data_IF_049501518267
#
_entry.id   IF_049501518267
#
_cell.length_a   1.000
_cell.length_b   1.000
_cell.length_c   1.000
_cell.angle_alpha   90.00
_cell.angle_beta   90.00
_cell.angle_gamma   90.00
#
_symmetry.space_group_name_H-M   'P 1'
#
loop_
_entity.id
_entity.type
_entity.pdbx_description
1 polymer ?
#
# COMPACT_ATOMS: atom_id res chain seq x y z
N UNK A 1 -63.41 89.59 -45.56
CA UNK A 1 -64.17 88.18 -45.71
C UNK A 1 -63.00 87.18 -45.43
N UNK A 2 -63.20 86.09 -44.57
CA UNK A 2 -62.58 85.08 -44.57
C UNK A 2 -61.14 85.01 -43.13
N UNK A 3 -61.30 84.84 -42.16
CA UNK A 3 -61.91 83.71 -41.25
C UNK A 3 -60.74 82.48 -40.92
N UNK A 4 -59.66 83.05 -39.97
CA UNK A 4 -58.62 81.69 -39.94
C UNK A 4 -58.59 81.22 -38.58
N UNK A 5 -59.38 79.91 -38.24
CA UNK A 5 -59.19 79.29 -36.92
C UNK A 5 -57.99 78.61 -36.64
N UNK A 6 -57.37 79.35 -35.55
CA UNK A 6 -56.20 78.37 -35.43
C UNK A 6 -56.59 77.17 -33.92
N UNK A 7 -55.72 76.03 -34.75
CA UNK A 7 -56.32 75.13 -33.79
C UNK A 7 -54.43 75.01 -33.52
N UNK A 8 -54.83 75.39 -32.24
CA UNK A 8 -53.81 74.68 -30.89
C UNK A 8 -53.63 72.86 -30.72
N UNK A 9 -52.45 72.15 -31.23
CA UNK A 9 -52.14 70.85 -30.68
C UNK A 9 -51.53 70.75 -29.56
N UNK A 10 -52.19 69.85 -28.61
CA UNK A 10 -51.44 70.15 -27.48
C UNK A 10 -51.31 68.43 -27.40
N UNK A 11 -49.83 68.27 -27.34
CA UNK A 11 -49.04 67.31 -27.48
C UNK A 11 -48.58 67.09 -26.04
N UNK A 12 -49.00 66.01 -25.40
CA UNK A 12 -49.32 65.47 -24.17
C UNK A 12 -48.22 64.52 -24.18
N UNK A 13 -46.81 64.52 -23.41
CA UNK A 13 -45.73 63.83 -23.34
C UNK A 13 -46.04 62.47 -22.81
N UNK A 14 -46.50 61.56 -22.73
CA UNK A 14 -46.26 60.77 -21.49
C UNK A 14 -44.91 60.16 -21.14
N UNK A 15 -44.48 60.67 -20.04
CA UNK A 15 -42.74 60.13 -19.10
C UNK A 15 -43.39 58.56 -19.24
N UNK A 16 -42.67 57.90 -19.94
CA UNK A 16 -42.80 55.91 -19.15
C UNK A 16 -42.09 56.10 -18.39
N UNK A 17 -41.88 55.87 -17.19
CA UNK A 17 -40.62 55.68 -15.98
C UNK A 17 -40.50 54.21 -16.20
N UNK A 18 -39.99 53.39 -16.85
CA UNK A 18 -39.20 51.93 -16.92
C UNK A 18 -38.61 51.54 -15.37
N UNK A 19 -39.37 51.50 -14.52
CA UNK A 19 -38.88 50.79 -13.08
C UNK A 19 -38.20 49.58 -13.40
N UNK A 20 -36.90 49.43 -13.84
CA UNK A 20 -35.59 47.99 -14.09
C UNK A 20 -35.42 47.97 -12.30
N UNK A 21 -36.00 47.06 -12.04
CA UNK A 21 -36.39 46.49 -10.91
C UNK A 21 -34.90 45.33 -11.23
N UNK A 22 -33.56 46.00 -10.63
CA UNK A 22 -32.79 44.75 -10.76
C UNK A 22 -32.52 44.18 -9.52
N UNK A 23 -32.92 42.83 -9.96
CA UNK A 23 -33.04 41.73 -9.00
C UNK A 23 -31.09 41.38 -9.28
N UNK A 24 -30.84 42.05 -8.18
CA UNK A 24 -29.83 41.54 -7.59
C UNK A 24 -29.53 40.61 -7.15
N UNK A 25 -29.93 38.71 -7.88
CA UNK A 25 -29.41 37.64 -6.99
C UNK A 25 -28.05 37.64 -6.65
N UNK A 26 -27.95 37.74 -5.20
CA UNK A 26 -26.36 37.87 -4.68
C UNK A 26 -26.83 36.02 -4.39
N UNK A 27 -25.60 35.24 -5.33
CA UNK A 27 -24.89 34.63 -5.34
C UNK A 27 -23.88 34.53 -4.00
N UNK A 28 -24.77 34.13 -2.83
CA UNK A 28 -24.16 33.82 -1.99
C UNK A 28 -23.04 32.74 -2.06
N UNK A 29 -21.97 32.87 -1.94
CA UNK A 29 -20.48 31.94 -2.33
C UNK A 29 -21.22 31.07 -1.09
N UNK A 30 -20.78 29.81 -1.24
CA UNK A 30 -21.08 28.50 -0.13
C UNK A 30 -19.53 29.51 0.72
N UNK A 31 -19.67 29.54 1.81
CA UNK A 31 -18.83 28.92 2.71
C UNK A 31 -17.95 28.46 2.80
N UNK A 32 -16.69 28.08 1.95
CA UNK A 32 -15.48 27.34 2.22
C UNK A 32 -16.00 26.26 3.33
N UNK A 33 -16.02 26.93 4.51
CA UNK A 33 -16.43 25.60 6.09
C UNK A 33 -17.89 25.31 6.18
N UNK A 34 -18.84 25.35 4.89
CA UNK A 34 -19.60 25.03 4.93
C UNK A 34 -19.92 23.84 3.65
N UNK A 35 -18.80 23.72 3.15
CA UNK A 35 -18.94 22.36 1.54
C UNK A 35 -18.62 21.27 2.68
N UNK A 36 -19.77 20.00 2.96
CA UNK A 36 -19.69 18.74 2.96
C UNK A 36 -18.40 18.31 2.59
N UNK A 37 -17.32 17.41 3.46
CA UNK A 37 -16.31 17.08 2.92
C UNK A 37 -16.45 16.17 1.48
N UNK A 38 -15.45 15.76 1.10
CA UNK A 38 -15.66 14.53 0.28
C UNK A 38 -15.95 13.33 0.69
N UNK A 39 -17.09 12.37 0.29
CA UNK A 39 -18.20 11.20 1.14
C UNK A 39 -16.72 10.47 1.82
N UNK A 40 -15.82 10.40 0.77
CA UNK A 40 -15.15 9.17 1.48
C UNK A 40 -14.21 9.69 2.38
N UNK A 41 -13.84 11.00 2.69
CA UNK A 41 -13.66 11.41 4.03
C UNK A 41 -14.23 11.53 5.46
N UNK A 42 -15.55 11.95 4.89
CA UNK A 42 -16.32 12.03 6.21
C UNK A 42 -16.59 11.38 7.18
N UNK A 43 -16.78 10.11 7.04
CA UNK A 43 -16.27 8.94 7.98
C UNK A 43 -15.15 9.02 8.84
N UNK A 44 -14.00 9.30 8.50
CA UNK A 44 -12.63 9.49 8.89
C UNK A 44 -12.57 10.88 10.11
N UNK A 45 -13.23 11.79 9.20
CA UNK A 45 -13.34 13.19 9.94
C UNK A 45 -14.03 13.00 11.08
N UNK A 46 -15.33 12.73 11.07
CA UNK A 46 -16.29 12.28 12.22
C UNK A 46 -16.36 11.97 13.45
N UNK A 47 -15.29 10.83 12.90
CA UNK A 47 -14.63 9.56 13.70
C UNK A 47 -13.52 10.35 14.73
N UNK A 48 -12.90 11.54 13.96
CA UNK A 48 -11.47 12.13 14.41
C UNK A 48 -10.47 11.02 14.29
N UNK A 49 -10.52 9.88 13.73
CA UNK A 49 -9.37 8.60 13.59
C UNK A 49 -9.54 7.83 12.17
N UNK A 50 -7.97 7.81 11.86
CA UNK A 50 -7.93 7.10 10.87
C UNK A 50 -7.43 5.73 11.25
N UNK A 51 -8.32 4.48 10.64
CA UNK A 51 -8.44 3.20 11.54
C UNK A 51 -7.38 2.65 10.49
N UNK A 52 -6.41 2.09 10.64
CA UNK A 52 -4.91 1.02 10.04
C UNK A 52 -5.11 -0.47 10.08
N UNK A 53 -5.66 -1.12 8.98
CA UNK A 53 -5.05 -2.29 9.38
C UNK A 53 -4.19 -2.79 9.35
N UNK A 54 -3.29 -3.67 9.91
CA UNK A 54 -2.07 -4.32 9.79
C UNK A 54 -2.19 -6.24 10.27
N UNK A 55 -1.21 -6.82 9.70
CA UNK A 55 -1.15 -8.55 10.65
C UNK A 55 -1.15 -8.07 12.35
N UNK A 56 -1.37 -8.96 13.12
CA UNK A 56 -1.22 -9.78 14.53
C UNK A 56 0.00 -9.58 14.58
N UNK A 57 0.78 -10.31 13.59
CA UNK A 57 2.14 -10.66 14.09
C UNK A 57 3.71 -9.48 13.60
N UNK A 58 3.92 -8.96 14.29
CA UNK A 58 5.40 -8.15 13.52
C UNK A 58 5.91 -8.65 12.53
N UNK A 59 6.63 -7.52 11.62
CA UNK A 59 7.43 -7.53 10.69
C UNK A 59 8.29 -7.02 10.20
N UNK A 60 9.10 -6.60 11.02
CA UNK A 60 10.41 -5.67 11.59
C UNK A 60 11.28 -5.61 9.95
N UNK A 61 11.50 -4.61 9.55
CA UNK A 61 11.14 -2.97 10.28
C UNK A 61 10.09 -2.33 9.99
N UNK A 62 9.31 -2.79 8.81
CA UNK A 62 7.55 -1.99 8.62
C UNK A 62 6.96 -1.99 9.59
N UNK A 63 7.01 -2.92 10.70
CA UNK A 63 5.86 -2.48 11.66
C UNK A 63 6.80 -3.96 12.64
N UNK A 64 6.91 -3.62 13.76
CA UNK A 64 6.91 -4.10 15.12
C UNK A 64 6.73 -3.42 16.61
N UNK A 65 6.26 -3.66 17.94
CA UNK A 65 5.92 -3.71 18.71
C UNK A 65 7.88 -3.98 19.67
N UNK A 66 7.96 -2.63 20.10
CA UNK A 66 9.16 -2.71 21.00
C UNK A 66 8.57 -1.58 21.88
N UNK A 67 9.08 -1.91 23.08
CA UNK A 67 8.81 -1.48 24.54
C UNK A 67 7.74 -1.32 24.44
N UNK A 68 6.69 -1.71 24.20
CA UNK A 68 5.10 -1.93 24.06
C UNK A 68 4.77 -0.49 23.02
N UNK A 69 5.74 -0.01 22.30
CA UNK A 69 5.28 0.87 20.89
C UNK A 69 5.28 0.19 19.67
N UNK A 70 4.43 0.11 19.28
CA UNK A 70 4.31 -0.51 17.61
C UNK A 70 5.54 1.42 16.66
N UNK A 71 6.12 0.45 16.41
CA UNK A 71 6.79 1.17 15.49
C UNK A 71 7.37 0.70 13.55
N UNK A 72 8.36 0.97 13.10
CA UNK A 72 8.36 0.84 11.92
C UNK A 72 7.91 1.83 10.57
N UNK A 73 8.31 1.11 9.31
CA UNK A 73 8.28 2.52 8.31
C UNK A 73 6.70 2.59 8.10
N UNK A 74 5.68 1.61 8.14
CA UNK A 74 4.59 1.15 7.72
C UNK A 74 3.20 2.20 8.84
N UNK A 75 3.83 2.06 10.31
CA UNK A 75 3.80 2.95 11.37
C UNK A 75 3.54 4.66 10.73
N UNK A 76 5.08 4.94 9.97
CA UNK A 76 5.55 6.45 10.26
C UNK A 76 4.80 6.61 9.16
N UNK A 77 4.25 5.69 7.85
CA UNK A 77 3.71 5.94 6.92
C UNK A 77 2.23 6.51 7.52
N UNK A 78 1.43 5.57 8.46
CA UNK A 78 0.28 5.66 8.75
C UNK A 78 0.03 6.66 9.77
N UNK A 79 1.38 7.28 10.23
CA UNK A 79 1.58 8.53 11.13
C UNK A 79 0.81 10.12 10.22
N UNK A 80 2.09 9.71 8.74
CA UNK A 80 2.05 10.99 8.13
C UNK A 80 0.71 10.88 7.84
N UNK A 81 0.06 9.93 6.65
CA UNK A 81 -1.17 9.53 6.52
C UNK A 81 -2.34 10.69 7.24
N UNK A 82 -2.57 9.75 8.46
CA UNK A 82 -2.84 10.52 9.35
C UNK A 82 -3.11 11.79 9.88
N UNK A 83 -2.25 12.85 9.89
CA UNK A 83 -1.60 14.12 10.02
C UNK A 83 -2.18 15.05 8.94
N UNK A 84 -1.45 14.39 7.56
CA UNK A 84 -2.53 15.22 6.44
C UNK A 84 -3.70 14.72 6.81
N UNK A 85 -4.45 14.06 7.29
CA UNK A 85 -6.07 14.07 7.28
C UNK A 85 -6.51 14.92 8.88
N UNK A 86 -5.66 15.36 9.54
CA UNK A 86 -5.86 15.77 10.50
C UNK A 86 -6.43 15.33 12.11
N UNK A 87 -6.47 13.62 11.67
CA UNK A 87 -6.40 12.58 12.39
C UNK A 87 -6.12 11.99 13.43
N UNK A 88 -6.64 11.45 14.47
CA UNK A 88 -5.01 10.29 15.33
C UNK A 88 -5.62 9.07 14.27
N UNK A 89 -4.08 8.65 14.71
CA UNK A 89 -4.43 6.86 13.77
C UNK A 89 -4.82 5.62 15.07
N UNK A 90 -5.62 4.77 14.62
CA UNK A 90 -5.90 3.99 15.38
C UNK A 90 -5.37 2.17 14.53
N UNK A 91 -4.54 1.71 15.17
CA UNK A 91 -3.92 0.51 14.47
C UNK A 91 -4.83 -0.83 14.86
N UNK A 92 -5.25 -1.03 13.43
CA UNK A 92 -6.01 -3.01 13.83
C UNK A 92 -5.38 -3.82 13.79
N UNK A 93 -4.38 -4.54 14.20
CA UNK A 93 -3.92 -5.77 14.47
C UNK A 93 -4.76 -6.98 14.50
N UNK A 94 -5.61 -7.31 14.15
CA UNK A 94 -6.53 -8.15 14.12
C UNK A 94 -6.48 -9.39 13.22
N UNK A 95 -5.44 -8.87 12.27
CA UNK A 95 -5.67 -10.01 10.71
C UNK A 95 -4.83 -10.69 10.80
N UNK A 96 -4.65 -12.09 11.14
CA UNK A 96 -3.82 -13.43 10.43
C UNK A 96 -3.23 -13.22 9.44
N UNK A 97 -3.25 -13.24 8.38
CA UNK A 97 -2.93 -13.04 7.08
C UNK A 97 -2.72 -11.70 6.23
N UNK A 98 -1.97 -11.63 5.17
CA UNK A 98 -2.18 -10.50 4.33
C UNK A 98 -3.09 -10.32 3.69
N UNK A 99 -4.09 -11.46 3.16
CA UNK A 99 -5.06 -11.12 2.51
C UNK A 99 -6.21 -10.56 3.66
N UNK A 100 -6.06 -11.83 4.63
CA UNK A 100 -7.18 -10.95 5.94
C UNK A 100 -6.96 -9.33 6.29
N UNK A 101 -5.92 -8.81 6.14
CA UNK A 101 -5.30 -7.27 6.15
C UNK A 101 -6.07 -6.79 4.84
N UNK A 102 -6.17 -7.08 3.47
CA UNK A 102 -6.95 -6.73 2.49
C UNK A 102 -8.53 -6.93 2.73
N UNK A 103 -8.90 -7.77 3.02
CA UNK A 103 -10.28 -8.02 3.29
C UNK A 103 -10.61 -6.50 4.53
N UNK A 104 -10.23 -6.77 5.69
CA UNK A 104 -10.52 -5.59 6.35
C UNK A 104 -10.83 -4.30 5.48
N UNK A 105 -9.99 -3.94 4.66
CA UNK A 105 -10.05 -2.80 3.73
C UNK A 105 -11.58 -2.76 3.40
N UNK A 106 -11.72 -3.76 2.31
CA UNK A 106 -12.49 -4.12 1.08
C UNK A 106 -14.35 -4.39 2.33
N UNK A 107 -13.78 -4.85 3.21
CA UNK A 107 -15.40 -4.75 3.87
C UNK A 107 -15.61 -3.44 4.61
N UNK A 108 -14.80 -2.59 4.87
CA UNK A 108 -14.84 -1.13 5.43
C UNK A 108 -14.59 -0.97 6.42
N UNK A 109 -13.71 -2.51 7.39
CA UNK A 109 -13.62 -2.54 9.15
C UNK A 109 -12.53 -1.87 9.19
N UNK A 110 -11.60 -1.30 8.33
CA UNK A 110 -10.49 -0.22 7.99
C UNK A 110 -10.52 0.48 7.16
N UNK A 111 -10.36 2.19 7.63
CA UNK A 111 -10.21 2.97 5.65
C UNK A 111 -8.93 2.62 5.10
N UNK A 112 -7.38 2.50 5.54
CA UNK A 112 -6.61 1.77 4.99
C UNK A 112 -5.93 0.36 5.26
N UNK A 113 -4.72 -0.23 4.16
CA UNK A 113 -4.37 -1.00 4.81
C UNK A 113 -2.68 -0.60 4.58
N UNK A 114 -1.93 -0.86 5.60
CA UNK A 114 -0.15 -0.29 5.78
C UNK A 114 -0.09 -1.59 6.26
N UNK A 115 0.68 -2.59 5.67
CA UNK A 115 1.20 -3.68 6.74
C UNK A 115 1.76 -4.44 5.66
N UNK A 116 2.95 -4.09 4.89
CA UNK A 116 4.01 -4.25 3.93
C UNK A 116 2.92 -5.08 2.83
N UNK A 117 2.07 -4.76 2.01
CA UNK A 117 1.09 -5.26 1.44
C UNK A 117 1.34 -5.15 0.16
N UNK A 118 1.93 -6.07 -0.65
CA UNK A 118 1.69 -6.22 -1.90
C UNK A 118 0.99 -6.04 -2.99
N UNK A 119 0.76 -5.25 -4.37
CA UNK A 119 0.33 -4.99 -5.43
C UNK A 119 -0.47 -6.14 -5.54
N UNK A 120 -0.98 -6.65 -5.88
CA UNK A 120 -1.58 -7.96 -6.58
C UNK A 120 -2.74 -7.80 -7.59
N UNK A 121 -2.48 -7.95 -8.69
CA UNK A 121 -3.80 -8.57 -9.85
C UNK A 121 -4.75 -8.37 -9.10
N UNK A 122 -5.30 -9.75 -8.58
CA UNK A 122 -5.69 -10.13 -7.55
C UNK A 122 -6.51 -9.27 -6.45
N UNK A 123 -5.60 -8.64 -6.04
CA UNK A 123 -6.26 -7.55 -4.64
C UNK A 123 -6.75 -6.15 -5.45
N UNK A 124 -6.04 -5.97 -6.40
CA UNK A 124 -6.53 -4.88 -7.35
C UNK A 124 -8.02 -4.70 -7.57
N UNK A 125 -8.26 -5.87 -7.99
CA UNK A 125 -10.45 -6.16 -7.89
C UNK A 125 -10.97 -5.70 -6.98
N UNK A 126 -10.42 -6.00 -5.64
CA UNK A 126 -11.56 -5.56 -4.59
C UNK A 126 -11.12 -4.48 -3.72
N UNK A 127 -9.81 -3.94 -3.97
CA UNK A 127 -9.28 -2.45 -3.04
C UNK A 127 -8.68 -1.53 -4.29
N UNK A 128 -8.53 -0.53 -3.74
CA UNK A 128 -7.27 0.12 -4.80
C UNK A 128 -6.24 0.35 -4.46
N UNK A 129 -5.28 0.55 -4.57
CA UNK A 129 -3.41 1.14 -4.06
C UNK A 129 -3.24 2.22 -4.76
N UNK A 130 -2.41 2.57 -3.61
CA UNK A 130 -1.39 4.39 -3.50
C UNK A 130 0.07 3.79 -4.77
N UNK A 131 0.35 4.81 -4.84
CA UNK A 131 1.91 4.90 -5.31
C UNK A 131 2.96 3.65 -4.36
N UNK A 132 3.60 2.79 -4.99
CA UNK A 132 4.41 1.94 -3.74
C UNK A 132 5.24 2.96 -3.11
N UNK A 133 5.73 2.90 -2.15
CA UNK A 133 6.27 3.54 -0.82
C UNK A 133 7.55 2.59 -0.68
N UNK A 134 7.60 1.21 -1.40
CA UNK A 134 8.67 0.28 -1.33
C UNK A 134 8.60 -0.47 -2.56
N UNK A 135 10.11 -1.06 -3.43
CA UNK A 135 10.03 -1.84 -4.23
C UNK A 135 11.31 -2.58 -3.80
N UNK A 136 10.85 -4.07 -4.15
CA UNK A 136 11.94 -5.38 -3.76
C UNK A 136 11.92 -6.20 -4.84
N UNK A 137 13.25 -6.72 -5.25
CA UNK A 137 12.98 -7.66 -6.36
C UNK A 137 12.61 -9.22 -5.36
N UNK A 138 12.14 -10.31 -6.25
CA UNK A 138 11.51 -11.44 -5.84
C UNK A 138 13.10 -11.68 -5.73
N UNK A 139 12.71 -12.77 -4.71
CA UNK A 139 13.93 -13.82 -4.46
C UNK A 139 13.61 -15.25 -4.32
N UNK A 140 14.65 -16.42 -4.29
CA UNK A 140 14.90 -17.67 -4.04
C UNK A 140 15.76 -18.04 -3.13
N UNK A 141 15.50 -18.67 -2.01
CA UNK A 141 16.45 -19.62 -1.08
C UNK A 141 16.15 -20.64 -1.28
N UNK A 142 17.27 -21.00 -1.75
CA UNK A 142 17.63 -22.49 -2.09
C UNK A 142 18.25 -23.38 -0.90
N UNK A 143 17.69 -24.43 -0.53
CA UNK A 143 18.62 -25.42 -0.19
C UNK A 143 19.77 -26.09 -0.88
N UNK A 144 21.05 -25.64 -0.56
CA UNK A 144 22.18 -25.79 -1.06
C UNK A 144 22.80 -27.25 -1.93
N UNK A 145 22.20 -28.07 -1.04
CA UNK A 145 22.24 -29.81 -1.00
C UNK A 145 21.48 -30.34 -2.14
N UNK A 146 20.38 -29.64 -2.10
CA UNK A 146 18.81 -29.80 -2.87
C UNK A 146 19.41 -29.48 -4.94
N UNK A 147 19.70 -28.05 -4.21
CA UNK A 147 20.56 -27.71 -5.63
C UNK A 147 21.09 -27.85 -6.23
N UNK A 148 22.54 -28.47 -5.55
CA UNK A 148 23.69 -29.24 -6.24
C UNK A 148 23.22 -30.36 -6.77
N UNK A 149 22.19 -31.49 -6.03
CA UNK A 149 21.55 -32.26 -6.79
C UNK A 149 20.93 -32.54 -7.86
N UNK A 150 20.05 -31.65 -7.86
CA UNK A 150 18.66 -31.21 -8.94
C UNK A 150 18.96 -30.71 -10.06
N UNK A 151 20.50 -29.61 -10.10
CA UNK A 151 20.46 -28.92 -11.22
C UNK A 151 21.62 -29.54 -12.10
N UNK A 152 22.39 -30.74 -11.99
CA UNK A 152 23.00 -31.43 -12.14
C UNK A 152 23.80 -30.86 -13.33
N UNK A 153 24.22 -29.35 -12.92
CA UNK A 153 25.67 -29.03 -14.01
C UNK A 153 24.45 -27.76 -15.22
N UNK A 154 23.32 -27.75 -15.19
CA UNK A 154 22.28 -26.44 -15.75
C UNK A 154 22.88 -25.35 -15.35
N UNK A 155 22.83 -24.26 -16.36
CA UNK A 155 22.77 -23.01 -15.91
C UNK A 155 21.46 -22.76 -15.35
N UNK A 156 22.43 -21.87 -13.86
CA UNK A 156 21.79 -21.45 -12.56
C UNK A 156 19.99 -20.59 -13.10
N UNK A 157 20.46 -19.69 -14.29
CA UNK A 157 19.60 -19.08 -14.83
C UNK A 157 18.55 -19.77 -15.58
N UNK A 158 18.95 -21.10 -16.27
CA UNK A 158 18.23 -21.69 -16.76
C UNK A 158 17.07 -22.98 -15.89
N UNK A 159 18.12 -23.32 -14.56
CA UNK A 159 17.37 -23.97 -13.56
C UNK A 159 15.89 -23.58 -12.85
N UNK A 160 16.53 -22.00 -12.47
CA UNK A 160 15.41 -21.24 -11.95
C UNK A 160 14.49 -20.94 -12.91
N UNK A 161 14.16 -20.48 -14.44
CA UNK A 161 13.55 -20.41 -15.13
C UNK A 161 12.32 -21.42 -15.20
N UNK A 162 12.97 -22.82 -15.11
CA UNK A 162 12.87 -24.12 -15.49
C UNK A 162 12.12 -24.76 -14.18
N UNK A 163 11.81 -24.14 -13.19
CA UNK A 163 12.28 -24.46 -11.58
C UNK A 163 11.12 -25.72 -11.50
N UNK A 164 10.91 -26.85 -11.26
CA UNK A 164 9.88 -27.96 -10.85
C UNK A 164 10.25 -28.78 -9.42
N UNK A 165 10.72 -28.17 -9.08
CA UNK A 165 10.75 -28.70 -7.19
C UNK A 165 10.20 -27.90 -6.46
N UNK A 166 10.01 -28.84 -5.34
CA UNK A 166 9.08 -28.31 -3.99
C UNK A 166 9.83 -26.37 -4.09
N UNK A 167 8.57 -25.83 -3.58
CA UNK A 167 8.71 -24.27 -3.27
C UNK A 167 7.68 -24.12 -2.68
N UNK A 168 8.36 -23.61 -1.16
CA UNK A 168 8.25 -22.62 0.31
C UNK A 168 7.36 -21.31 0.03
N UNK A 169 6.31 -21.64 0.32
CA UNK A 169 5.11 -19.97 0.15
C UNK A 169 4.37 -20.07 1.57
N UNK A 170 4.45 -18.77 1.90
CA UNK A 170 3.24 -18.40 3.00
C UNK A 170 2.19 -18.61 2.55
N UNK A 171 1.09 -19.07 2.97
CA UNK A 171 -0.27 -19.51 2.71
C UNK A 171 -1.19 -18.17 2.79
N UNK A 172 -1.85 -17.67 2.26
CA UNK A 172 -2.66 -16.53 1.69
C UNK A 172 -1.99 -15.25 1.78
N UNK A 173 -0.94 -15.27 1.18
CA UNK A 173 0.26 -14.21 0.88
C UNK A 173 0.00 -14.10 -0.59
N UNK A 174 0.97 -12.41 -0.90
CA UNK A 174 1.00 -12.46 -2.73
C UNK A 174 1.50 -13.70 -3.48
N UNK A 175 3.12 -13.99 -2.31
CA UNK A 175 4.06 -14.87 -2.81
C UNK A 175 3.80 -16.39 -3.50
N UNK A 176 2.54 -16.92 -2.83
CA UNK A 176 1.84 -18.07 -2.86
C UNK A 176 0.82 -17.65 -4.26
N UNK A 177 0.67 -16.61 -4.33
CA UNK A 177 -0.11 -16.02 -6.20
C UNK A 177 0.58 -16.16 -7.21
N UNK A 178 2.02 -15.11 -6.68
CA UNK A 178 3.26 -15.06 -7.62
C UNK A 178 3.68 -16.48 -7.83
N UNK A 179 4.06 -17.19 -7.08
CA UNK A 179 4.74 -18.75 -6.94
C UNK A 179 3.96 -19.46 -8.28
N UNK A 180 2.53 -19.52 -8.49
CA UNK A 180 1.82 -20.08 -9.35
C UNK A 180 1.91 -19.52 -10.93
N UNK A 181 2.22 -18.16 -10.99
CA UNK A 181 2.36 -17.90 -12.09
C UNK A 181 4.01 -17.81 -12.59
N UNK A 182 4.78 -17.65 -11.67
CA UNK A 182 6.23 -17.88 -12.38
C UNK A 182 6.68 -19.31 -12.33
N UNK A 183 6.75 -19.82 -11.50
CA UNK A 183 6.81 -20.91 -11.34
C UNK A 183 5.53 -22.60 -11.60
N UNK A 184 4.80 -22.58 -12.86
CA UNK A 184 4.02 -23.20 -13.11
C UNK A 184 4.55 -24.91 -12.94
N UNK A 185 5.77 -24.86 -12.96
CA UNK A 185 5.81 -26.70 -13.02
C UNK A 185 6.31 -26.94 -11.41
N UNK A 186 6.19 -26.17 -10.23
CA UNK A 186 6.79 -26.21 -8.88
C UNK A 186 5.66 -26.75 -8.07
N UNK A 187 6.17 -27.89 -7.67
CA UNK A 187 4.75 -27.61 -6.45
C UNK A 187 4.77 -27.06 -4.93
N UNK A 188 3.80 -26.15 -5.20
CA UNK A 188 3.38 -25.40 -4.00
C UNK A 188 3.65 -25.81 -2.76
N UNK A 189 4.31 -25.58 -1.93
CA UNK A 189 4.02 -25.79 -0.64
C UNK A 189 4.04 -24.92 0.54
N UNK A 190 2.74 -24.75 0.92
CA UNK A 190 2.00 -23.65 1.50
C UNK A 190 2.85 -23.84 3.27
N UNK A 191 2.86 -22.42 3.89
CA UNK A 191 3.51 -22.65 4.98
C UNK A 191 2.28 -21.61 6.12
N UNK A 192 2.53 -21.62 7.09
CA UNK A 192 1.40 -20.48 8.16
C UNK A 192 2.71 -19.35 8.53
N UNK A 193 4.08 -19.71 8.67
CA UNK A 193 4.56 -18.35 8.85
C UNK A 193 5.62 -18.40 8.03
N UNK A 194 6.45 -17.44 7.95
CA UNK A 194 7.84 -17.21 7.21
C UNK A 194 9.19 -17.98 7.85
N UNK A 195 8.97 -17.98 9.15
CA UNK A 195 9.94 -19.07 10.34
C UNK A 195 9.93 -20.69 9.71
N UNK A 196 8.71 -21.24 9.60
CA UNK A 196 8.04 -23.07 9.69
C UNK A 196 8.82 -22.77 7.19
N UNK A 197 8.80 -21.91 6.43
CA UNK A 197 9.43 -21.90 5.13
C UNK A 197 10.58 -22.27 5.32
N UNK A 198 11.76 -21.34 6.41
CA UNK A 198 12.95 -21.17 6.36
C UNK A 198 13.21 -22.63 6.73
N UNK A 199 12.80 -22.81 7.71
CA UNK A 199 12.98 -24.56 8.68
C UNK A 199 12.71 -25.37 7.45
N UNK A 200 11.57 -25.48 7.00
CA UNK A 200 11.70 -26.49 5.81
C UNK A 200 12.89 -26.82 4.77
N UNK A 201 12.73 -24.85 4.34
CA UNK A 201 14.22 -24.98 3.71
C UNK A 201 15.13 -25.53 3.81
N UNK A 202 15.20 -25.41 5.46
CA UNK A 202 17.38 -25.81 6.05
C UNK A 202 16.75 -27.59 6.19
N UNK A 203 15.79 -27.19 6.43
CA UNK A 203 15.73 -29.11 6.29
C UNK A 203 15.84 -29.93 5.10
N UNK A 204 15.77 -29.11 4.28
CA UNK A 204 15.54 -29.98 2.58
C UNK A 204 14.33 -30.42 1.86
N UNK A 205 12.99 -30.55 2.92
CA UNK A 205 12.02 -30.85 3.03
C UNK A 205 11.11 -30.15 1.78
N UNK A 206 11.88 -28.80 1.46
CA UNK A 206 11.21 -28.26 0.27
C UNK A 206 12.81 -27.84 -0.41
N UNK A 207 12.72 -27.26 -1.56
CA UNK A 207 14.09 -27.46 -2.37
C UNK A 207 14.23 -25.78 -2.10
N UNK A 208 13.22 -25.35 -2.16
CA UNK A 208 13.38 -23.46 -2.16
C UNK A 208 12.26 -22.58 -1.26
N UNK A 209 12.55 -21.63 -0.78
CA UNK A 209 11.13 -20.92 -0.53
C UNK A 209 11.66 -20.05 -1.68
N UNK A 210 10.01 -19.23 -1.80
CA UNK A 210 10.15 -18.49 -2.48
C UNK A 210 9.42 -16.51 -1.37
N UNK A 211 10.00 -15.90 -1.96
CA UNK A 211 9.82 -14.24 -0.97
C UNK A 211 10.44 -13.05 -1.68
N UNK A 212 10.38 -11.90 -1.38
CA UNK A 212 10.97 -11.02 -1.86
C UNK A 212 12.25 -10.88 -0.90
N UNK A 213 13.48 -10.27 -1.85
CA UNK A 213 15.02 -9.78 -1.17
C UNK A 213 14.90 -9.41 -0.31
N UNK A 214 14.87 -8.35 0.39
CA UNK A 214 14.86 -8.70 1.86
C UNK A 214 14.56 -9.64 3.05
N UNK A 215 13.42 -10.17 2.69
CA UNK A 215 13.28 -11.00 3.91
C UNK A 215 14.23 -12.43 3.53
N UNK A 216 14.69 -13.10 2.15
CA UNK A 216 15.65 -13.35 1.89
C UNK A 216 16.97 -13.53 2.48
N UNK A 217 17.54 -12.19 2.42
CA UNK A 217 18.70 -11.59 2.79
C UNK A 217 18.80 -11.37 4.67
N UNK A 218 17.65 -10.78 5.28
CA UNK A 218 17.28 -10.76 6.68
C UNK A 218 17.83 -12.02 7.17
N UNK A 219 17.35 -13.62 6.41
CA UNK A 219 17.62 -14.74 6.94
C UNK A 219 19.72 -14.84 7.50
N UNK A 220 20.20 -14.34 6.39
CA UNK A 220 21.85 -14.39 6.56
C UNK A 220 21.88 -13.26 7.73
N UNK A 221 21.18 -12.60 8.03
CA UNK A 221 21.27 -11.58 9.32
C UNK A 221 21.22 -11.83 10.59
N UNK A 222 20.19 -12.63 10.62
CA UNK A 222 18.86 -13.45 11.77
C UNK A 222 19.87 -14.71 12.35
N UNK A 223 20.16 -15.54 11.40
CA UNK A 223 21.05 -16.75 11.51
C UNK A 223 21.54 -17.10 10.43
N UNK A 224 23.59 -16.36 10.79
CA UNK A 224 24.53 -16.58 9.67
C UNK A 224 25.32 -17.68 9.75
N UNK A 225 24.67 -18.76 10.26
CA UNK A 225 24.88 -20.34 10.36
C UNK A 225 24.30 -21.03 9.32
N UNK A 226 23.48 -20.59 8.62
CA UNK A 226 22.21 -20.92 7.44
C UNK A 226 23.31 -20.60 6.29
N UNK A 227 23.98 -19.77 6.15
CA UNK A 227 24.80 -19.00 4.60
C UNK A 227 25.73 -20.43 4.13
N UNK A 228 26.11 -22.05 5.42
CA UNK A 228 26.42 -22.61 4.87
C UNK A 228 25.51 -23.50 4.09
N UNK A 229 24.22 -23.63 4.06
CA UNK A 229 23.18 -24.83 4.07
C UNK A 229 22.08 -24.10 3.06
N UNK A 230 22.38 -22.66 2.95
CA UNK A 230 21.24 -21.89 1.93
C UNK A 230 22.16 -21.13 1.25
N UNK A 231 21.49 -21.21 -0.43
CA UNK A 231 21.73 -20.26 -1.38
C UNK A 231 20.61 -19.00 -1.41
N UNK A 232 20.81 -18.00 -1.98
CA UNK A 232 20.01 -16.95 -2.05
C UNK A 232 20.03 -16.67 -4.16
N UNK A 233 19.16 -16.37 -4.56
CA UNK A 233 18.99 -15.68 -6.16
C UNK A 233 17.81 -14.85 -6.12
N UNK A 234 18.48 -14.01 -6.10
CA UNK A 234 17.54 -12.82 -6.67
C UNK A 234 17.24 -12.87 -7.94
N UNK A 235 15.92 -12.69 -8.54
CA UNK A 235 15.33 -12.58 -9.78
C UNK A 235 14.99 -11.24 -10.35
N UNK A 236 15.68 -10.56 -11.43
CA UNK A 236 16.62 -9.72 -11.52
C UNK A 236 14.96 -8.81 -12.51
N UNK A 237 14.01 -9.67 -13.16
CA UNK A 237 12.84 -9.01 -13.77
C UNK A 237 11.41 -9.20 -13.06
N UNK A 238 11.78 -10.01 -11.30
CA UNK A 238 10.28 -9.79 -10.93
C UNK A 238 10.50 -9.18 -9.94
N UNK A 239 9.57 -8.03 -9.45
CA UNK A 239 9.47 -7.16 -8.44
C UNK A 239 8.17 -6.95 -7.48
N UNK A 240 8.65 -7.11 -6.32
CA UNK A 240 7.51 -6.88 -5.57
C UNK A 240 7.14 -5.27 -5.35
N UNK A 241 5.89 -4.53 -5.54
CA UNK A 241 5.44 -3.25 -5.25
C UNK A 241 4.73 -2.82 -3.64
N UNK A 242 5.35 -2.85 -2.93
CA UNK A 242 4.52 -2.66 -1.69
C UNK A 242 3.82 -1.25 -1.35
N UNK A 243 2.68 -0.66 -1.63
CA UNK A 243 1.63 0.06 -1.19
C UNK A 243 0.55 -0.66 -0.49
N UNK A 244 -0.19 1.16 0.01
CA UNK A 244 -1.00 1.65 0.65
C UNK A 244 -2.91 0.60 -0.20
N UNK A 245 -3.22 -0.21 0.63
CA UNK A 245 -4.70 -0.30 0.18
C UNK A 245 -5.67 0.45 0.64
N UNK A 246 -6.27 0.78 -0.54
CA UNK A 246 -7.82 1.88 0.25
C UNK A 246 -8.52 1.27 -0.24
N UNK A 247 -9.93 1.68 0.44
CA UNK A 247 -11.22 1.48 -0.66
C UNK A 247 -11.25 1.95 -2.15
N UNK A 248 -11.84 0.84 -3.02
CA UNK A 248 -11.90 1.21 -3.85
C UNK A 248 -12.36 2.53 -4.85
N UNK A 249 -13.64 2.87 -3.84
CA UNK A 249 -14.69 4.42 -3.84
C UNK A 249 -14.26 4.94 -3.11
N UNK A 250 -12.81 5.62 -2.90
CA UNK A 250 -12.36 6.05 -1.92
C UNK A 250 -11.24 6.95 -2.58
N UNK A 251 -11.33 7.55 -3.84
CA UNK A 251 -10.77 8.33 -4.35
C UNK A 251 -9.91 9.57 -4.14
N UNK A 252 -10.58 10.45 -3.48
CA UNK A 252 -9.86 11.75 -2.64
C UNK A 252 -8.57 11.13 -1.68
N UNK A 253 -9.31 10.04 -0.58
CA UNK A 253 -8.43 9.00 0.57
C UNK A 253 -7.38 9.06 -0.48
N UNK A 254 -7.10 8.35 -1.64
CA UNK A 254 -6.19 7.90 -2.28
C UNK A 254 -4.97 8.90 -2.81
N UNK A 255 -5.62 9.98 -2.88
CA UNK A 255 -5.00 10.90 -3.85
C UNK A 255 -4.44 11.70 -2.68
N UNK A 256 -4.75 12.03 -0.99
CA UNK A 256 -4.22 12.32 -0.01
C UNK A 256 -2.85 11.22 -0.07
N UNK A 257 -3.30 9.96 -0.10
CA UNK A 257 -2.11 9.24 0.45
C UNK A 257 -0.75 9.04 -0.83
N UNK A 258 -1.70 9.68 -1.90
CA UNK A 258 -0.49 9.08 -2.74
C UNK A 258 0.25 10.85 -2.35
N UNK A 259 -0.29 11.69 -2.21
CA UNK A 259 0.76 13.34 -1.89
C UNK A 259 1.93 12.80 -1.18
N UNK A 260 1.25 12.06 0.70
CA UNK A 260 2.23 12.06 1.40
C UNK A 260 2.84 10.84 1.15
N UNK A 261 3.04 9.85 0.17
CA UNK A 261 3.93 9.16 -0.73
C UNK A 261 4.89 9.82 -1.27
N UNK A 262 4.62 10.53 -2.13
CA UNK A 262 5.62 11.73 -3.31
C UNK A 262 6.04 12.82 -2.63
N UNK A 263 5.55 13.23 -1.63
CA UNK A 263 6.29 14.33 -0.27
C UNK A 263 7.71 13.48 0.06
N UNK A 264 7.43 12.22 0.05
CA UNK A 264 8.87 11.37 0.85
C UNK A 264 10.22 11.53 0.04
N UNK A 265 11.14 11.41 0.79
CA UNK A 265 12.57 11.57 0.19
C UNK A 265 13.04 10.70 -0.85
N UNK A 266 12.28 9.67 -1.40
CA UNK A 266 12.86 8.34 -1.60
C UNK A 266 11.86 7.42 -1.46
N UNK A 267 11.31 6.56 -2.25
CA UNK A 267 11.04 5.46 -2.73
C UNK A 267 11.87 3.59 -2.47
N UNK A 268 12.02 3.31 -1.15
CA UNK A 268 12.56 2.36 -0.47
C UNK A 268 12.64 1.09 -1.40
N UNK A 269 14.28 0.76 -1.20
CA UNK A 269 14.70 -0.41 -1.75
C UNK A 269 15.32 -1.62 -0.81
N UNK A 270 15.85 -2.30 -1.06
CA UNK A 270 16.28 -3.68 -0.47
C UNK A 270 17.26 -3.08 0.92
N UNK A 271 18.24 -2.74 -0.06
CA UNK A 271 19.37 -2.17 0.56
C UNK A 271 18.72 -0.96 2.09
N UNK A 272 17.95 -0.03 1.70
CA UNK A 272 17.45 0.78 2.51
C UNK A 272 16.88 -0.09 3.57
N UNK A 273 16.11 -1.05 3.13
CA UNK A 273 15.16 -1.53 4.39
C UNK A 273 16.14 -2.59 5.25
N UNK A 274 17.20 -2.77 4.50
CA UNK A 274 17.96 -3.73 5.47
C UNK A 274 18.74 -2.78 6.06
N UNK A 275 19.29 -1.77 5.95
CA UNK A 275 20.12 -0.92 6.79
C UNK A 275 19.08 -0.32 7.95
N UNK A 276 17.79 -0.18 7.97
CA UNK A 276 16.64 0.51 8.27
C UNK A 276 16.09 -0.93 9.92
N UNK A 277 16.46 -2.12 8.68
CA UNK A 277 15.96 -3.46 9.66
C UNK A 277 17.69 -3.46 10.69
N UNK A 278 19.04 -3.39 10.40
CA UNK A 278 20.08 -3.38 11.45
C UNK A 278 19.93 -2.52 12.38
N UNK A 279 19.60 -0.95 11.87
CA UNK A 279 19.27 -0.04 13.01
C UNK A 279 18.44 -0.65 13.90
N UNK A 280 17.12 -0.75 14.05
CA UNK A 280 15.84 -1.74 14.39
C UNK A 280 16.06 -2.39 15.63
N UNK A 281 17.18 -3.51 15.02
CA UNK A 281 17.72 -4.73 16.18
C UNK A 281 19.23 -4.24 16.81
N UNK A 282 19.71 -3.29 16.74
CA UNK A 282 20.48 -2.57 16.88
C UNK A 282 20.55 -2.70 18.41
N UNK A 283 21.40 -2.96 19.43
CA UNK A 283 21.42 -2.53 21.24
C UNK A 283 21.12 -1.44 21.01
N UNK A 284 20.69 -1.23 22.07
CA UNK A 284 20.74 1.24 22.67
C UNK A 284 22.11 1.45 23.12
N UNK A 285 23.42 2.20 22.42
CA UNK A 285 24.07 2.69 22.78
C UNK A 285 25.07 3.04 21.70
N UNK A 286 25.01 2.15 20.59
CA UNK A 286 26.19 2.00 19.60
C UNK A 286 25.68 3.17 18.72
N UNK A 287 25.58 4.42 18.99
CA UNK A 287 25.63 5.43 17.87
C UNK A 287 26.39 6.53 18.08
#
# INVERSE_FOLDING_TARGET
>A
MFGMLKRTLTIAAMLFVALFATFTVAQTVPDATTLAGPPDLLGIAARGKLIVAMTSFDNAPFYSVKDGHLEGIDVELSNDIAEALGVEVEFDRSAETFNDVVAKVKNGEADIAVSKISRTNSRALVVAFSNPYVRLKNALMFNRLNLAQKSQGKDLGDYVRNFDGNLGVIEKSSFATFAKLRFPNANIVAFKTWGDVVDATIAGKVDAAYRDEFEVRRIAEDRPETSISLRTVTIADARDSIAVAVPWNAPRLLAIVNQVIDDRPTELNADDVIAMYRKSIAPEGEH
#
